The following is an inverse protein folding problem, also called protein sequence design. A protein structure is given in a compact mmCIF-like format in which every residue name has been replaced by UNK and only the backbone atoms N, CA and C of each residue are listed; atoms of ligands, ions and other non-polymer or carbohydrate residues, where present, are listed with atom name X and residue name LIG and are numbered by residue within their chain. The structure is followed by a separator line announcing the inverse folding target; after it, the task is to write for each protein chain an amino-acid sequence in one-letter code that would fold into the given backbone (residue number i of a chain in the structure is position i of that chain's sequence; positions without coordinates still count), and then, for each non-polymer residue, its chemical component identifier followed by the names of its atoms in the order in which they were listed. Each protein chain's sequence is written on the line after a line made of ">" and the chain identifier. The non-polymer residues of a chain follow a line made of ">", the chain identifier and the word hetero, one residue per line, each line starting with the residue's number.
data_IF_243693079527
#
_entry.id   IF_243693079527
#
_cell.length_a   1.000
_cell.length_b   1.000
_cell.length_c   1.000
_cell.angle_alpha   90.00
_cell.angle_beta   90.00
_cell.angle_gamma   90.00
#
_symmetry.space_group_name_H-M   'P 1'
#
loop_
_entity.id
_entity.type
_entity.pdbx_description
1 polymer ?
#
# COMPACT_ATOMS: atom_id res chain seq x y z
N UNK A 1 -9.18 -8.02 -1.08
CA UNK A 1 -9.32 -6.56 -0.05
C UNK A 1 -8.71 -6.91 1.63
N UNK A 2 -8.38 -5.89 2.09
CA UNK A 2 -7.66 -6.12 2.95
C UNK A 2 -9.21 -6.31 4.13
N UNK A 3 -8.81 -6.90 5.79
CA UNK A 3 -9.63 -6.61 6.76
C UNK A 3 -9.52 -5.69 7.44
N UNK A 4 -10.17 -5.28 8.42
CA UNK A 4 -10.14 -4.35 9.38
C UNK A 4 -9.43 -4.58 10.41
N UNK A 5 -8.40 -6.00 10.58
CA UNK A 5 -7.60 -6.30 11.56
C UNK A 5 -6.26 -5.79 10.60
N UNK A 6 -6.45 -6.18 9.12
CA UNK A 6 -5.33 -6.08 8.60
C UNK A 6 -4.82 -4.56 8.37
N UNK A 7 -6.11 -3.44 8.11
CA UNK A 7 -5.57 -2.04 8.34
C UNK A 7 -4.99 -1.67 9.54
N UNK A 8 -5.59 -2.12 10.66
CA UNK A 8 -4.86 -1.68 11.65
C UNK A 8 -3.56 -2.10 12.29
N UNK A 9 -3.62 -3.41 11.86
CA UNK A 9 -1.72 -3.96 11.87
C UNK A 9 -0.87 -2.88 11.07
N UNK A 10 -1.02 -2.49 9.67
CA UNK A 10 -0.27 -1.79 8.91
C UNK A 10 -0.38 -0.72 9.70
N UNK A 11 -1.38 0.20 10.62
CA UNK A 11 -1.40 1.48 11.09
C UNK A 11 -0.79 1.34 12.14
N UNK A 12 -0.54 0.34 13.32
CA UNK A 12 0.19 0.49 14.43
C UNK A 12 1.30 0.01 13.99
N UNK A 13 2.02 -0.79 13.49
CA UNK A 13 3.22 -0.61 12.65
C UNK A 13 3.82 0.86 11.94
N UNK A 14 2.95 1.48 11.54
CA UNK A 14 3.68 2.68 11.12
C UNK A 14 3.73 3.66 12.52
N UNK A 15 2.65 3.63 13.46
CA UNK A 15 3.26 3.87 14.53
C UNK A 15 3.74 4.41 14.96
N UNK A 16 4.72 2.94 15.09
CA UNK A 16 5.81 2.59 16.62
C UNK A 16 6.93 3.06 15.63
N UNK A 17 6.72 3.06 14.00
CA UNK A 17 8.39 3.10 13.29
C UNK A 17 8.62 4.57 13.80
N UNK A 18 9.92 5.00 13.52
CA UNK A 18 10.67 6.45 13.09
C UNK A 18 10.34 6.91 12.15
N UNK A 19 10.97 8.25 11.35
CA UNK A 19 10.73 8.74 10.08
C UNK A 19 11.75 7.56 9.37
N UNK A 20 12.81 7.25 9.61
CA UNK A 20 13.72 6.42 8.63
C UNK A 20 13.28 5.28 8.33
N UNK A 21 12.37 4.51 9.42
CA UNK A 21 11.93 3.31 9.22
C UNK A 21 10.88 3.35 8.16
N UNK A 22 9.62 4.63 8.23
CA UNK A 22 9.11 4.84 7.56
C UNK A 22 8.82 4.90 6.22
N UNK A 23 10.64 5.91 5.63
CA UNK A 23 10.75 5.81 4.62
C UNK A 23 11.25 4.71 4.23
N UNK A 24 12.21 3.99 4.68
CA UNK A 24 11.93 2.55 4.27
C UNK A 24 11.03 1.97 4.00
N UNK A 25 10.07 1.88 4.35
CA UNK A 25 8.55 1.15 4.76
C UNK A 25 8.10 1.60 3.35
N UNK A 26 7.60 3.03 3.12
CA UNK A 26 7.36 3.44 2.36
C UNK A 26 8.40 2.74 0.30
N UNK A 27 9.34 2.70 0.28
CA UNK A 27 10.44 2.60 -0.47
C UNK A 27 10.03 1.29 -0.74
N UNK A 28 9.88 0.36 -0.11
CA UNK A 28 10.01 -1.10 0.11
C UNK A 28 8.14 -1.62 -0.45
N UNK A 29 7.28 -0.75 0.28
CA UNK A 29 6.34 -1.14 -0.41
C UNK A 29 6.11 -0.71 -2.30
N UNK A 30 6.75 0.72 -2.59
CA UNK A 30 6.81 0.84 -4.09
C UNK A 30 7.23 -0.27 -4.78
N UNK A 31 8.37 -0.60 -4.25
CA UNK A 31 9.48 -1.41 -4.98
C UNK A 31 8.76 -3.10 -4.97
N UNK A 32 7.51 -3.19 -3.79
CA UNK A 32 7.00 -4.77 -3.85
C UNK A 32 6.06 -4.58 -5.07
N UNK A 33 5.00 -3.43 -4.96
CA UNK A 33 3.87 -3.32 -6.21
C UNK A 33 4.85 -3.32 -7.54
N UNK A 34 5.89 -2.61 -7.83
CA UNK A 34 6.85 -2.76 -8.98
C UNK A 34 7.13 -4.23 -9.42
N UNK A 35 7.65 -5.07 -8.22
CA UNK A 35 8.07 -6.66 -8.85
C UNK A 35 6.91 -7.08 -9.13
N UNK A 36 5.60 -7.24 -8.02
CA UNK A 36 4.34 -7.66 -8.61
C UNK A 36 4.13 -7.51 -9.83
N UNK A 37 3.87 -5.97 -10.17
CA UNK A 37 3.33 -5.69 -11.46
C UNK A 37 4.04 -6.50 -12.68
N UNK A 38 5.43 -6.42 -12.31
CA UNK A 38 6.75 -7.12 -13.62
C UNK A 38 6.04 -8.12 -13.90
N UNK A 39 6.26 -9.06 -12.71
CA UNK A 39 6.18 -10.78 -12.42
C UNK A 39 4.48 -11.20 -13.49
N UNK A 40 4.04 -10.24 -13.23
CA UNK A 40 2.50 -10.41 -12.92
C UNK A 40 1.47 -9.76 -14.65
N UNK A 41 2.81 -9.06 -15.61
CA UNK A 41 2.83 -8.28 -16.65
C UNK A 41 1.43 -9.33 -17.35
N UNK A 42 1.70 -10.23 -17.22
CA UNK A 42 1.12 -10.96 -18.75
C UNK A 42 -0.18 -11.92 -18.41
N UNK A 43 -0.71 -12.44 -16.82
CA UNK A 43 -1.20 -12.99 -15.99
C UNK A 43 -1.71 -12.51 -14.92
N UNK A 44 -2.91 -13.02 -14.33
CA UNK A 44 -3.58 -12.73 -13.40
C UNK A 44 -2.63 -12.70 -11.92
N UNK A 45 -3.02 -12.00 -10.94
CA UNK A 45 -2.04 -11.90 -9.66
C UNK A 45 -2.80 -13.07 -8.83
N UNK A 46 -2.03 -13.89 -8.28
CA UNK A 46 -2.46 -15.23 -7.42
C UNK A 46 -3.30 -14.49 -5.87
N UNK A 47 -3.92 -15.17 -5.32
CA UNK A 47 -4.70 -14.16 -3.81
C UNK A 47 -3.10 -14.05 -3.23
N UNK A 48 -2.12 -14.31 -3.22
CA UNK A 48 -0.82 -14.12 -2.19
C UNK A 48 -0.22 -12.73 -2.89
N UNK A 49 -0.23 -12.66 -3.74
CA UNK A 49 0.21 -11.17 -4.63
C UNK A 49 -0.65 -10.62 -4.40
N UNK A 50 -1.87 -10.57 -4.46
CA UNK A 50 -3.19 -9.85 -4.67
C UNK A 50 -3.01 -9.11 -3.28
N UNK A 51 -2.84 -9.74 -2.06
CA UNK A 51 -3.19 -9.72 -0.76
C UNK A 51 -1.40 -8.38 -0.49
N UNK A 52 -0.30 -9.26 -1.16
CA UNK A 52 1.03 -8.08 -1.16
C UNK A 52 0.71 -6.94 -1.38
N UNK A 53 0.04 -6.97 -2.69
CA UNK A 53 -0.29 -5.44 -3.51
C UNK A 53 -1.32 -4.96 -2.53
N UNK A 54 -2.49 -5.50 -1.78
CA UNK A 54 -2.95 -4.29 -1.31
C UNK A 54 -2.52 -3.57 0.18
N UNK A 55 -2.01 -4.45 0.49
CA UNK A 55 -0.43 -4.33 2.12
C UNK A 55 0.25 -2.97 1.34
N UNK A 56 0.37 -3.61 0.49
CA UNK A 56 1.68 -2.15 0.47
C UNK A 56 1.23 -1.08 -0.15
N UNK A 57 0.14 -0.81 -1.16
CA UNK A 57 -0.77 -0.26 -1.34
C UNK A 57 -1.21 0.60 0.47
N UNK A 58 -1.79 -0.26 0.94
CA UNK A 58 -2.22 0.42 2.30
C UNK A 58 -0.99 1.39 3.36
N UNK A 59 0.10 0.63 3.17
CA UNK A 59 1.18 1.01 3.88
C UNK A 59 1.60 2.42 3.06
N UNK A 60 1.50 2.76 2.18
CA UNK A 60 1.67 4.03 1.03
C UNK A 60 0.84 5.13 1.72
N UNK A 61 -0.68 4.48 1.45
CA UNK A 61 -1.73 5.35 1.47
C UNK A 61 -1.46 5.34 3.60
N UNK A 62 -1.00 5.20 4.22
CA UNK A 62 -1.20 4.97 6.11
C UNK A 62 -0.21 6.62 6.01
N UNK A 63 1.24 5.59 5.11
CA UNK A 63 2.46 6.57 5.45
C UNK A 63 2.05 8.24 4.89
N UNK A 64 1.37 8.44 3.72
CA UNK A 64 1.21 9.73 3.13
C UNK A 64 0.20 10.57 3.83
N UNK A 65 -0.94 9.81 4.53
CA UNK A 65 -2.28 10.32 5.20
C UNK A 65 -1.59 11.16 6.28
N UNK A 66 -0.66 10.76 7.43
CA UNK A 66 -0.03 10.81 8.01
C UNK A 66 1.08 12.00 8.31
N UNK A 67 1.56 12.09 7.12
CA UNK A 67 2.30 13.49 7.13
C UNK A 67 1.87 14.09 6.38
N UNK A 68 1.01 14.47 6.13
CA UNK A 68 -0.03 15.40 5.20
C UNK A 68 -1.02 15.60 6.50
N UNK A 69 -0.84 15.10 7.42
CA UNK A 69 -2.29 15.31 8.66
C UNK A 69 -3.61 15.50 8.08
N UNK A 70 -3.62 14.08 7.25
CA UNK A 70 -4.85 14.28 6.15
C UNK A 70 -6.45 13.42 6.58
N UNK A 71 -7.53 13.68 6.31
CA UNK A 71 -8.47 13.21 7.16
C UNK A 71 -8.45 11.32 6.41
N UNK A 72 -9.66 10.79 6.90
CA UNK A 72 -10.06 9.68 6.45
C UNK A 72 -10.87 9.79 4.63
N UNK A 73 -10.95 10.47 4.25
CA UNK A 73 -11.41 10.73 3.01
C UNK A 73 -10.63 10.71 2.40
N UNK A 74 -9.26 11.78 2.59
CA UNK A 74 -8.21 11.58 1.51
C UNK A 74 -7.63 10.59 1.88
N UNK A 75 -7.16 9.58 2.90
CA UNK A 75 -7.11 7.82 2.94
C UNK A 75 -7.83 7.02 1.38
N UNK A 76 -8.68 7.02 1.68
CA UNK A 76 -9.60 6.56 0.55
C UNK A 76 -9.41 6.51 -0.65
N UNK A 77 -9.84 8.16 -1.27
CA UNK A 77 -9.47 8.98 -2.59
C UNK A 77 -7.98 8.20 -2.84
N UNK A 78 -7.30 8.37 -1.93
CA UNK A 78 -5.66 7.70 -2.14
C UNK A 78 -5.30 6.38 -2.68
N UNK A 79 -6.29 5.78 -1.75
CA UNK A 79 -5.78 4.05 -1.84
C UNK A 79 -6.77 3.88 -3.06
N UNK A 80 -8.03 4.61 -3.33
CA UNK A 80 -8.26 4.01 -4.90
C UNK A 80 -7.46 4.94 -6.02
N UNK A 81 -6.85 6.18 -5.99
CA UNK A 81 -5.91 6.30 -7.18
C UNK A 81 -4.56 5.30 -7.10
N UNK A 82 -4.07 5.15 -5.85
CA UNK A 82 -2.73 4.40 -6.04
C UNK A 82 -3.41 2.71 -6.55
N UNK A 83 -4.28 2.24 -6.23
CA UNK A 83 -4.98 1.08 -7.19
C UNK A 83 -5.20 1.32 -8.52
N UNK A 84 -5.74 2.50 -9.19
CA UNK A 84 -5.78 2.80 -10.38
C UNK A 84 -4.33 2.88 -10.96
N UNK A 85 -3.63 3.30 -10.72
CA UNK A 85 -1.81 3.45 -11.01
C UNK A 85 -1.24 2.21 -11.58
N UNK A 86 -1.85 1.91 -10.57
CA UNK A 86 -0.54 0.18 -9.86
C UNK A 86 -1.18 -0.96 -10.88
N UNK A 87 -2.82 -1.12 -10.42
CA UNK A 87 -3.14 -1.83 -10.69
C UNK A 87 -3.29 -1.66 -12.75
N UNK A 88 -2.08 -3.14 -13.17
CA UNK A 88 -1.90 -2.86 -14.54
C UNK A 88 -2.84 -3.09 -15.38
N UNK A 89 -3.32 -1.59 -16.17
CA UNK A 89 -4.48 -1.72 -17.19
C UNK A 89 -4.79 -2.87 -17.86
N UNK A 90 -5.80 -3.29 -18.06
CA UNK A 90 -6.19 -4.58 -18.75
C UNK A 90 -6.64 -3.82 -19.75
#
# INVERSE_FOLDING_TARGET
>A
MLSSHDIRSVQYMIEQSDIRERDFLEAHAKMEIDIINSQCLNRSLSDAEMRAFEFAIETITQLETRQHKETWWYASRKRDQLSRRYRLSH
#
